data_IF_846699731056
#
_entry.id   IF_846699731056
#
_cell.length_a   1.000
_cell.length_b   1.000
_cell.length_c   1.000
_cell.angle_alpha   90.00
_cell.angle_beta   90.00
_cell.angle_gamma   90.00
#
_symmetry.space_group_name_H-M   'P 1'
#
loop_
_entity.id
_entity.type
_entity.pdbx_description
1 polymer ?
#
# COMPACT_ATOMS: atom_id res chain seq x y z
N UNK A 1 -25.56 -7.57 1.57
CA UNK A 1 -24.67 -7.90 0.71
C UNK A 1 -24.34 -6.59 0.53
N UNK A 2 -22.67 -5.77 0.89
CA UNK A 2 -22.30 -4.65 0.11
C UNK A 2 -22.26 -4.95 -1.51
N UNK A 3 -22.73 -3.97 -2.09
CA UNK A 3 -22.43 -3.84 -4.08
C UNK A 3 -20.89 -4.29 -4.15
N UNK A 4 -19.77 -4.10 -3.29
CA UNK A 4 -18.37 -4.05 -3.58
C UNK A 4 -18.10 -6.03 -3.50
N UNK A 5 -19.62 -6.92 -3.02
CA UNK A 5 -18.90 -8.44 -2.79
C UNK A 5 -19.83 -8.64 -3.70
N UNK A 6 -20.75 -8.53 -4.70
CA UNK A 6 -21.48 -8.92 -5.92
C UNK A 6 -20.51 -9.26 -7.22
N UNK A 7 -20.83 -10.23 -7.60
CA UNK A 7 -20.36 -10.06 -9.19
C UNK A 7 -20.89 -9.85 -10.24
N UNK A 8 -21.28 -9.18 -9.96
CA UNK A 8 -21.63 -8.15 -11.17
C UNK A 8 -20.85 -7.16 -11.94
N UNK A 9 -21.28 -6.71 -13.15
CA UNK A 9 -20.07 -5.93 -13.48
C UNK A 9 -20.00 -4.24 -13.25
N UNK A 10 -18.66 -4.04 -13.82
CA UNK A 10 -18.04 -2.43 -12.68
C UNK A 10 -19.11 -1.62 -13.60
N UNK A 11 -19.51 -0.55 -12.63
CA UNK A 11 -20.58 0.28 -13.47
C UNK A 11 -20.14 1.18 -14.55
N UNK A 12 -20.45 1.39 -15.73
CA UNK A 12 -20.08 2.29 -16.73
C UNK A 12 -18.63 3.71 -16.32
N UNK A 13 -19.80 4.56 -15.49
CA UNK A 13 -19.09 6.05 -15.05
C UNK A 13 -17.68 5.61 -14.54
N UNK A 14 -17.45 4.20 -13.89
CA UNK A 14 -16.54 4.02 -12.83
C UNK A 14 -15.41 3.19 -13.94
N UNK A 15 -15.78 2.60 -14.93
CA UNK A 15 -14.77 2.02 -16.19
C UNK A 15 -14.05 3.21 -16.37
N UNK A 16 -15.18 4.31 -17.32
CA UNK A 16 -14.52 5.58 -17.90
C UNK A 16 -14.03 6.11 -17.11
N UNK A 17 -13.68 6.73 -16.04
CA UNK A 17 -12.85 7.04 -15.00
C UNK A 17 -11.78 6.43 -14.74
N UNK A 18 -11.91 5.43 -14.52
CA UNK A 18 -10.55 4.71 -14.65
C UNK A 18 -9.53 5.08 -15.76
N UNK A 19 -10.18 4.55 -16.85
CA UNK A 19 -9.41 4.47 -17.99
C UNK A 19 -8.94 6.08 -18.69
N UNK A 20 -9.97 6.86 -17.79
CA UNK A 20 -9.39 8.61 -18.01
C UNK A 20 -8.46 8.82 -16.94
N UNK A 21 -8.39 8.29 -15.69
CA UNK A 21 -7.59 8.87 -15.16
C UNK A 21 -6.07 8.38 -15.05
N UNK A 22 -6.50 6.76 -15.07
CA UNK A 22 -4.86 6.07 -15.15
C UNK A 22 -4.64 5.23 -16.23
N UNK A 23 -5.48 4.86 -16.89
CA UNK A 23 -5.10 3.88 -18.63
C UNK A 23 -5.59 2.98 -18.21
N UNK A 24 -6.88 2.70 -17.18
CA UNK A 24 -6.64 1.44 -16.43
C UNK A 24 -8.74 0.84 -17.57
N UNK A 25 -8.35 -0.08 -17.87
CA UNK A 25 -9.41 -1.27 -18.45
C UNK A 25 -10.40 -1.98 -17.17
N UNK A 26 -11.35 -1.77 -16.89
CA UNK A 26 -11.88 -2.58 -16.02
C UNK A 26 -13.46 -3.21 -16.74
N UNK A 27 -13.90 -3.10 -17.82
CA UNK A 27 -15.33 -3.45 -18.56
C UNK A 27 -15.26 -4.77 -18.09
N UNK A 28 -14.16 -5.88 -18.35
CA UNK A 28 -14.28 -7.49 -17.80
C UNK A 28 -13.84 -7.42 -16.95
N UNK A 29 -13.92 -6.74 -15.72
CA UNK A 29 -13.30 -7.30 -14.43
C UNK A 29 -14.25 -6.88 -13.66
N UNK A 30 -14.81 -8.43 -12.57
CA UNK A 30 -15.86 -8.44 -11.54
C UNK A 30 -15.67 -7.22 -11.05
N UNK A 31 -16.71 -6.74 -10.29
CA UNK A 31 -16.60 -5.78 -9.49
C UNK A 31 -15.97 -6.11 -7.93
N UNK A 32 -16.09 -7.05 -7.32
CA UNK A 32 -15.94 -7.34 -6.55
C UNK A 32 -14.06 -7.22 -6.57
N UNK A 33 -13.77 -7.66 -7.63
CA UNK A 33 -11.95 -7.42 -8.41
C UNK A 33 -11.44 -5.89 -8.25
N UNK A 34 -12.64 -5.27 -8.95
CA UNK A 34 -12.19 -3.84 -8.95
C UNK A 34 -12.20 -3.03 -8.21
N UNK A 35 -13.19 -3.44 -6.81
CA UNK A 35 -13.30 -2.36 -6.11
C UNK A 35 -13.28 -3.26 -4.52
N UNK A 36 -12.41 -2.62 -3.65
CA UNK A 36 -11.97 -2.92 -2.44
C UNK A 36 -13.08 -2.35 -1.33
N UNK A 37 -14.00 -2.69 -1.00
CA UNK A 37 -14.42 -1.91 0.11
C UNK A 37 -13.98 -2.33 1.56
N UNK A 38 -13.12 -1.07 1.96
CA UNK A 38 -12.81 -1.75 3.66
C UNK A 38 -14.11 -1.80 4.50
N UNK A 39 -13.97 -2.33 5.34
CA UNK A 39 -14.72 -2.01 6.87
C UNK A 39 -14.38 -1.21 7.73
N UNK A 40 -15.03 0.18 8.47
CA UNK A 40 -14.47 0.32 9.67
C UNK A 40 -13.67 -0.50 10.98
N UNK A 41 -12.59 -0.03 11.23
CA UNK A 41 -12.26 -0.81 11.70
C UNK A 41 -12.06 -0.10 13.23
N UNK A 42 -12.10 -0.90 14.70
CA UNK A 42 -11.68 -0.75 15.44
C UNK A 42 -11.23 0.80 15.99
N UNK A 43 -9.71 0.10 15.35
CA UNK A 43 -8.61 1.58 15.37
C UNK A 43 -8.63 3.03 14.17
N UNK A 44 -9.27 2.44 12.97
CA UNK A 44 -9.63 3.42 12.52
C UNK A 44 -8.88 4.36 11.66
N UNK A 45 -7.32 3.59 12.17
CA UNK A 45 -6.22 4.52 11.30
C UNK A 45 -6.39 4.50 10.09
N UNK A 46 -6.23 6.44 9.54
CA UNK A 46 -6.55 6.14 7.85
C UNK A 46 -5.03 6.18 7.22
N UNK A 47 -4.41 6.36 7.83
CA UNK A 47 -3.00 6.48 7.02
C UNK A 47 -1.40 5.84 8.11
N UNK A 48 -0.52 5.63 7.42
CA UNK A 48 0.69 5.08 8.07
C UNK A 48 1.72 5.08 7.03
N UNK A 49 2.56 5.84 7.43
CA UNK A 49 4.24 6.03 7.23
C UNK A 49 5.52 4.41 7.78
N UNK A 50 6.02 4.23 7.06
CA UNK A 50 6.99 3.02 7.38
C UNK A 50 8.28 3.32 6.64
N UNK A 51 9.37 3.47 7.75
CA UNK A 51 10.70 2.94 7.50
C UNK A 51 11.01 1.70 7.05
N UNK A 52 10.87 1.23 5.59
CA UNK A 52 11.61 -0.63 5.18
C UNK A 52 11.77 -0.78 5.93
N UNK A 53 13.31 -0.19 5.67
CA UNK A 53 15.04 -0.27 6.00
C UNK A 53 15.28 1.34 6.46
N UNK A 54 16.01 1.52 7.45
CA UNK A 54 17.27 2.63 7.40
C UNK A 54 18.36 2.59 6.90
N UNK A 55 18.85 2.03 6.07
CA UNK A 55 19.92 2.00 4.97
C UNK A 55 19.32 3.25 3.91
N UNK A 56 20.32 3.53 3.27
CA UNK A 56 20.31 4.88 2.29
C UNK A 56 21.64 4.53 1.38
N UNK A 57 21.22 4.80 0.36
CA UNK A 57 22.74 5.07 -0.53
C UNK A 57 23.07 6.27 -0.95
N UNK A 58 22.20 7.22 -0.44
CA UNK A 58 22.61 8.74 0.19
C UNK A 58 23.29 9.18 1.35
N UNK A 59 24.14 10.04 1.50
CA UNK A 59 24.42 10.69 2.46
C UNK A 59 24.10 12.04 3.04
N UNK A 60 22.99 12.53 3.04
CA UNK A 60 22.76 13.96 2.53
C UNK A 60 22.77 14.56 4.26
N UNK A 61 23.19 15.78 4.23
CA UNK A 61 23.65 16.39 5.13
C UNK A 61 22.61 16.84 5.63
N UNK A 62 21.22 17.13 5.50
CA UNK A 62 19.80 17.51 5.94
C UNK A 62 19.19 16.53 6.44
N UNK A 63 20.04 14.90 6.72
CA UNK A 63 18.95 14.13 7.11
C UNK A 63 19.12 13.83 8.48
N UNK A 64 17.66 13.72 9.39
CA UNK A 64 17.47 13.94 10.68
C UNK A 64 18.06 12.21 11.00
N UNK A 65 18.33 11.14 10.10
CA UNK A 65 18.83 9.69 10.33
C UNK A 65 20.52 9.92 10.72
N UNK A 66 21.07 10.02 11.70
CA UNK A 66 22.19 9.87 12.02
C UNK A 66 23.17 9.09 11.78
N UNK A 67 22.36 7.84 12.16
CA UNK A 67 22.99 6.24 11.33
C UNK A 67 21.78 6.30 10.59
N UNK A 68 22.53 5.31 9.31
CA UNK A 68 22.14 4.79 7.70
C UNK A 68 22.17 3.06 8.04
N UNK A 69 22.42 2.48 9.11
CA UNK A 69 22.30 1.02 9.63
C UNK A 69 20.98 0.46 8.49
N UNK A 70 21.56 -0.94 7.85
CA UNK A 70 20.26 -1.65 6.98
C UNK A 70 19.99 -2.31 8.35
N UNK A 71 18.57 -1.93 8.62
CA UNK A 71 17.95 -2.48 9.82
C UNK A 71 16.20 -2.49 9.61
N UNK A 72 15.68 -3.65 8.97
CA UNK A 72 14.46 -3.52 8.77
C UNK A 72 14.08 -4.98 9.13
N UNK A 73 12.72 -4.84 9.16
CA UNK A 73 11.96 -6.26 9.38
C UNK A 73 12.51 -7.51 9.03
N UNK A 74 12.71 -8.57 8.80
CA UNK A 74 12.56 -9.76 8.29
C UNK A 74 11.43 -9.79 7.32
N UNK A 75 11.04 -10.78 6.28
CA UNK A 75 10.15 -10.68 5.34
C UNK A 75 8.59 -11.28 6.11
N UNK A 76 8.80 -12.51 6.95
CA UNK A 76 7.81 -12.85 7.91
C UNK A 76 6.99 -11.73 8.68
N UNK A 77 8.10 -10.56 9.19
CA UNK A 77 7.69 -9.66 9.97
C UNK A 77 7.21 -8.60 9.23
N UNK A 78 7.84 -8.11 7.89
CA UNK A 78 6.76 -6.97 7.37
C UNK A 78 5.62 -7.64 6.52
N UNK A 79 5.36 -8.68 6.00
CA UNK A 79 4.22 -9.21 5.84
C UNK A 79 3.32 -9.43 6.60
N UNK A 80 3.26 -9.46 8.24
CA UNK A 80 2.69 -9.39 9.22
C UNK A 80 2.45 -7.96 9.44
N UNK A 81 3.01 -7.14 9.47
CA UNK A 81 3.41 -5.78 9.69
C UNK A 81 1.91 -5.10 9.21
N UNK A 82 2.37 -5.54 7.34
CA UNK A 82 1.14 -4.98 6.09
C UNK A 82 -0.46 -5.77 6.67
N UNK A 83 -0.51 -6.50 6.62
CA UNK A 83 -1.63 -7.67 7.76
C UNK A 83 -2.35 -6.68 8.79
N UNK A 84 -1.03 -6.36 9.82
CA UNK A 84 -1.57 -5.34 11.01
C UNK A 84 -2.05 -4.02 10.45
N UNK A 85 -1.18 -3.29 9.44
CA UNK A 85 -1.93 -1.79 8.93
C UNK A 85 -2.83 -2.02 8.35
N UNK A 86 -3.38 -3.46 7.42
CA UNK A 86 -4.47 -3.40 6.87
C UNK A 86 -5.79 -3.56 8.12
N UNK A 87 -5.45 -4.68 8.70
CA UNK A 87 -6.51 -4.81 10.26
C UNK A 87 -6.59 -2.99 10.87
N UNK A 88 -5.99 -2.42 11.06
CA UNK A 88 -5.79 -0.75 11.76
C UNK A 88 -6.60 -0.33 11.08
N UNK A 89 -7.02 -0.36 9.93
CA UNK A 89 -8.25 0.11 9.02
C UNK A 89 -7.33 1.50 7.72
N UNK A 90 -5.86 1.63 7.83
CA UNK A 90 -5.27 1.93 6.67
C UNK A 90 -5.47 1.98 5.37
N UNK A 91 -5.99 2.95 4.73
CA UNK A 91 -6.22 3.39 3.64
C UNK A 91 -4.78 4.00 2.75
N UNK A 92 -3.87 4.88 3.28
CA UNK A 92 -2.90 5.21 2.98
C UNK A 92 -1.26 4.84 3.49
N UNK A 93 -0.79 4.04 2.66
CA UNK A 93 0.53 3.52 3.32
C UNK A 93 1.23 4.00 2.53
N UNK A 94 2.60 4.60 3.12
CA UNK A 94 3.99 5.51 2.59
C UNK A 94 5.07 4.23 2.80
N UNK A 95 5.82 4.44 1.99
CA UNK A 95 6.95 3.30 2.53
C UNK A 95 7.85 4.73 1.84
N UNK A 96 9.02 4.65 3.26
CA UNK A 96 10.15 5.61 3.11
C UNK A 96 11.15 4.18 3.66
N UNK A 97 12.41 5.04 3.85
CA UNK A 97 13.57 4.68 5.00
C UNK A 97 14.47 5.71 5.60
N UNK A 98 15.52 5.87 5.87
CA UNK A 98 16.48 5.61 4.43
C UNK A 98 16.19 5.81 3.10
N UNK A 99 16.54 4.70 2.10
CA UNK A 99 15.62 4.67 0.71
C UNK A 99 15.14 3.58 0.90
N UNK A 100 13.61 3.84 0.37
CA UNK A 100 13.08 2.89 0.38
C UNK A 100 13.46 1.31 -1.21
N UNK A 101 13.51 1.92 -2.14
CA UNK A 101 13.93 1.07 -3.22
C UNK A 101 15.08 -0.01 -2.99
N UNK A 102 16.13 0.22 -2.29
CA UNK A 102 16.77 -0.45 -2.16
C UNK A 102 17.11 -1.82 -1.24
N UNK A 103 15.40 -1.58 -0.33
CA UNK A 103 15.56 -3.12 0.64
C UNK A 103 15.35 -4.21 -0.25
N UNK A 104 15.90 -5.12 0.09
CA UNK A 104 15.66 -5.93 -0.83
C UNK A 104 14.50 -7.19 -1.35
N UNK A 105 13.74 -6.55 -0.35
CA UNK A 105 12.12 -7.89 -0.39
C UNK A 105 11.02 -6.56 -0.69
N UNK A 106 11.39 -5.13 -1.87
CA UNK A 106 10.82 -3.91 -2.13
C UNK A 106 10.24 -4.80 -3.72
N UNK A 107 11.19 -5.17 -4.74
CA UNK A 107 11.69 -5.63 -5.83
C UNK A 107 11.07 -6.47 -6.39
N UNK A 108 10.86 -7.15 -5.62
CA UNK A 108 10.35 -8.91 -5.58
C UNK A 108 8.88 -9.51 -4.77
N UNK A 109 8.44 -7.81 -4.62
CA UNK A 109 6.88 -8.49 -3.66
C UNK A 109 5.75 -8.63 -4.43
#
# INVERSE_FOLDING_TARGET
AALADSGRPVPEWLVEGARKAWDLDLAATPFRIAVLVRPQTPLGYGRATWEINKGCNFNCEHCYLAERKFEGLPWDGKARLLRLLRDAGVLWLQFTGGEPLIDRDFVDA
#
